data_IF_037375119657
#
_entry.id   IF_037375119657
#
_cell.length_a   1.000
_cell.length_b   1.000
_cell.length_c   1.000
_cell.angle_alpha   90.00
_cell.angle_beta   90.00
_cell.angle_gamma   90.00
#
_symmetry.space_group_name_H-M   'P 1'
#
loop_
_entity.id
_entity.type
_entity.pdbx_description
1 polymer ?
#
# COMPACT_ATOMS: atom_id res chain seq x y z
N UNK A 1 -10.24 16.97 -15.19
CA UNK A 1 -10.77 16.38 -14.17
C UNK A 1 -9.78 15.95 -13.24
N UNK A 2 -9.51 16.46 -11.65
CA UNK A 2 -9.31 15.92 -10.88
C UNK A 2 -9.67 14.59 -9.94
N UNK A 3 -8.28 13.32 -10.14
CA UNK A 3 -8.68 12.28 -9.57
C UNK A 3 -8.97 12.56 -7.96
N UNK A 4 -10.08 12.05 -7.20
CA UNK A 4 -9.62 12.06 -5.50
C UNK A 4 -8.40 11.79 -4.68
N UNK A 5 -7.74 12.04 -4.21
CA UNK A 5 -6.78 11.80 -3.42
C UNK A 5 -7.13 10.67 -2.80
N UNK A 6 -5.89 9.77 -2.89
CA UNK A 6 -5.66 8.51 -2.05
C UNK A 6 -5.28 8.36 -0.65
N UNK A 7 -4.12 9.08 -0.86
CA UNK A 7 -2.91 9.39 0.14
C UNK A 7 -2.73 10.56 1.16
N UNK A 8 -3.05 10.94 2.20
CA UNK A 8 -2.75 11.78 3.24
C UNK A 8 -1.02 12.27 3.01
N UNK A 9 -0.40 12.97 1.54
CA UNK A 9 1.30 13.33 1.46
C UNK A 9 1.65 13.68 2.59
N UNK A 10 1.34 14.65 3.26
CA UNK A 10 2.26 15.28 4.39
C UNK A 10 2.05 14.40 6.03
N UNK A 11 2.18 13.43 5.87
CA UNK A 11 1.95 12.59 7.40
C UNK A 11 3.29 12.87 8.26
N UNK A 12 2.89 13.11 9.46
CA UNK A 12 3.99 13.78 10.42
C UNK A 12 5.44 13.27 10.16
N UNK A 13 6.17 13.83 10.89
CA UNK A 13 7.43 13.39 11.33
C UNK A 13 7.76 13.56 12.58
N UNK A 14 7.75 12.13 13.51
CA UNK A 14 7.86 12.10 14.84
C UNK A 14 9.52 11.84 15.26
N UNK A 15 10.22 12.79 16.88
CA UNK A 15 11.04 11.79 17.15
C UNK A 15 10.92 10.11 17.65
N UNK A 16 11.62 9.47 17.35
CA UNK A 16 11.68 8.20 18.01
C UNK A 16 12.97 7.76 19.04
N UNK A 17 12.22 7.85 21.00
CA UNK A 17 13.26 7.29 21.47
C UNK A 17 13.43 6.08 21.87
N UNK A 18 14.34 5.47 21.32
CA UNK A 18 14.32 3.97 21.52
C UNK A 18 15.62 3.71 22.43
N UNK A 19 15.46 2.77 23.58
CA UNK A 19 16.33 2.14 24.30
C UNK A 19 17.95 2.54 23.77
N UNK A 20 18.92 3.11 24.86
CA UNK A 20 20.48 2.62 24.19
C UNK A 20 20.38 3.17 23.02
N UNK A 21 19.88 4.30 22.56
CA UNK A 21 20.57 5.34 21.22
C UNK A 21 21.30 6.01 22.04
N UNK A 22 22.76 6.23 21.18
CA UNK A 22 24.07 6.93 21.51
C UNK A 22 23.60 8.23 21.12
N UNK A 23 23.77 9.23 21.96
CA UNK A 23 24.14 10.75 22.32
C UNK A 23 24.09 11.17 21.32
N UNK A 24 24.77 11.41 20.22
CA UNK A 24 25.34 12.17 18.84
C UNK A 24 24.10 11.77 18.03
N UNK A 25 23.15 10.72 18.42
CA UNK A 25 22.47 10.49 17.04
C UNK A 25 20.78 10.90 17.77
N UNK A 26 20.14 11.20 16.64
CA UNK A 26 18.64 11.72 17.03
C UNK A 26 17.41 10.23 15.77
N UNK A 27 16.88 9.54 16.03
CA UNK A 27 16.09 9.06 15.29
C UNK A 27 14.62 9.37 15.40
N UNK A 28 14.20 9.08 14.30
CA UNK A 28 12.96 10.08 14.05
C UNK A 28 12.24 8.79 12.97
N UNK A 29 11.01 9.10 12.33
CA UNK A 29 10.05 7.75 11.82
C UNK A 29 9.11 9.12 10.78
N UNK A 30 9.00 8.72 10.07
CA UNK A 30 8.12 9.51 9.17
C UNK A 30 7.16 8.08 8.92
N UNK A 31 5.77 8.38 9.29
CA UNK A 31 4.49 8.50 10.06
C UNK A 31 3.70 7.90 8.51
N UNK A 32 4.29 7.10 8.12
CA UNK A 32 3.18 6.20 6.35
C UNK A 32 2.23 5.73 6.84
N UNK A 33 2.14 5.18 7.85
CA UNK A 33 0.91 4.42 8.24
C UNK A 33 0.02 5.21 8.58
N UNK A 34 0.07 6.70 9.01
CA UNK A 34 -0.97 7.80 8.98
C UNK A 34 -1.47 8.49 7.61
N UNK A 35 -1.30 7.56 6.23
CA UNK A 35 -1.99 8.01 5.52
C UNK A 35 -3.77 8.56 4.88
N UNK A 36 -4.40 8.11 6.31
CA UNK A 36 -5.94 8.13 5.85
C UNK A 36 -6.63 7.38 5.14
N UNK A 37 -6.01 6.33 4.18
CA UNK A 37 -6.58 5.42 3.91
C UNK A 37 -6.92 4.63 4.85
N UNK A 38 -7.92 3.55 5.02
CA UNK A 38 -8.22 3.11 5.96
C UNK A 38 -7.36 1.43 5.72
N UNK A 39 -6.55 1.09 6.74
CA UNK A 39 -5.51 0.46 6.61
C UNK A 39 -3.93 0.44 5.98
N UNK A 40 -3.65 1.82 5.26
CA UNK A 40 -2.76 1.81 4.09
C UNK A 40 -1.38 2.37 4.98
N UNK A 41 0.00 2.05 4.73
CA UNK A 41 0.79 2.26 4.70
C UNK A 41 1.46 3.22 3.45
N UNK A 42 3.10 3.18 3.41
CA UNK A 42 3.58 3.51 2.26
C UNK A 42 3.04 3.08 0.72
N UNK A 43 2.55 1.73 0.26
CA UNK A 43 2.19 1.39 -0.85
C UNK A 43 0.96 2.55 -1.66
N UNK A 44 -0.17 3.13 -0.82
CA UNK A 44 -0.74 3.83 -0.91
C UNK A 44 -0.17 5.51 -1.53
N UNK A 45 1.01 5.62 -1.23
CA UNK A 45 1.75 7.23 -2.19
C UNK A 45 1.92 6.58 -3.63
N UNK A 46 2.25 5.42 -3.94
CA UNK A 46 2.44 4.73 -5.32
C UNK A 46 1.17 4.23 -5.72
N UNK A 47 0.35 3.81 -5.37
CA UNK A 47 -0.87 3.53 -5.63
C UNK A 47 -1.81 4.43 -6.36
N UNK A 48 -1.60 5.84 -5.67
CA UNK A 48 -2.39 7.53 -6.20
C UNK A 48 -1.97 7.43 -7.76
N UNK A 49 -0.44 7.39 -7.91
CA UNK A 49 0.05 7.48 -9.32
C UNK A 49 -0.89 6.27 -10.31
N UNK A 50 -0.22 5.28 -10.19
CA UNK A 50 -0.61 4.06 -10.31
C UNK A 50 -1.95 4.06 -11.32
N UNK A 51 -2.71 4.23 -10.30
CA UNK A 51 -4.50 4.20 -10.26
C UNK A 51 -5.12 5.68 -10.89
N UNK A 52 -4.87 6.30 -11.25
CA UNK A 52 -4.31 7.99 -11.92
C UNK A 52 -3.83 7.30 -13.37
N UNK A 53 -2.61 7.02 -13.68
CA UNK A 53 -2.83 6.35 -14.83
C UNK A 53 -3.90 5.30 -15.59
N UNK A 54 -4.32 4.32 -14.95
CA UNK A 54 -5.34 3.12 -15.65
C UNK A 54 -6.53 4.22 -15.39
N UNK A 55 -6.97 4.75 -14.64
CA UNK A 55 -8.29 5.76 -15.08
C UNK A 55 -7.94 6.43 -16.33
N UNK A 56 -6.87 6.93 -16.75
CA UNK A 56 -6.59 7.57 -17.78
C UNK A 56 -6.62 6.54 -19.10
N UNK A 57 -5.95 6.04 -18.61
CA UNK A 57 -6.09 4.61 -20.03
C UNK A 57 -7.27 3.84 -19.76
N UNK A 58 -8.11 4.51 -19.31
CA UNK A 58 -9.81 3.89 -19.46
C UNK A 58 -10.41 2.31 -19.00
N UNK A 59 -9.01 1.68 -17.70
CA UNK A 59 -8.80 0.34 -16.84
C UNK A 59 -10.45 0.54 -15.98
N UNK A 60 -10.87 -0.39 -16.43
CA UNK A 60 -11.68 -0.51 -15.68
C UNK A 60 -11.74 -2.22 -14.64
N UNK A 61 -10.50 -2.75 -14.60
CA UNK A 61 -9.54 -3.53 -13.72
C UNK A 61 -8.27 -3.47 -13.38
N UNK A 62 -8.62 -3.67 -11.82
CA UNK A 62 -6.95 -3.78 -11.21
C UNK A 62 -5.97 -5.38 -10.79
N UNK A 63 -5.18 -5.60 -11.31
CA UNK A 63 -4.35 -6.81 -11.18
C UNK A 63 -3.43 -6.89 -10.32
N UNK A 64 -3.27 -7.41 -9.28
CA UNK A 64 -1.96 -7.55 -8.20
C UNK A 64 -2.08 -9.02 -7.73
N UNK A 65 -1.08 -8.98 -7.16
CA UNK A 65 -0.20 -10.06 -6.51
C UNK A 65 0.59 -9.84 -5.16
N UNK A 66 0.67 -10.93 -4.18
CA UNK A 66 1.26 -10.76 -2.84
C UNK A 66 0.83 -12.00 -1.97
N UNK A 67 1.85 -12.04 -1.09
CA UNK A 67 1.57 -13.17 0.40
C UNK A 67 0.11 -12.93 0.54
N UNK A 68 -0.33 -14.16 1.32
CA UNK A 68 -1.67 -13.98 2.55
C UNK A 68 -1.91 -13.01 3.09
N UNK A 69 -0.81 -12.79 3.60
CA UNK A 69 -1.03 -11.54 4.24
C UNK A 69 -0.98 -10.20 3.90
N UNK A 70 -1.09 -9.77 2.26
CA UNK A 70 0.00 -8.76 1.95
C UNK A 70 -0.76 -7.09 1.86
N UNK A 71 0.03 -6.37 2.41
CA UNK A 71 -0.69 -5.13 2.77
C UNK A 71 -0.76 -4.38 1.25
N UNK A 72 0.05 -4.81 0.60
CA UNK A 72 -0.13 -4.35 -0.95
C UNK A 72 -1.10 -4.71 -1.13
N UNK A 73 -2.02 -5.79 -1.32
CA UNK A 73 -3.04 -6.36 -2.22
C UNK A 73 -4.48 -5.59 -1.23
N UNK A 74 -4.39 -5.63 -0.10
CA UNK A 74 -5.23 -4.94 0.79
C UNK A 74 -5.49 -3.68 0.40
N UNK A 75 -4.13 -2.80 0.43
CA UNK A 75 -4.21 -1.12 -0.03
C UNK A 75 -5.04 -1.18 -1.72
N UNK A 76 -4.28 -2.06 -2.45
CA UNK A 76 -4.77 -1.91 -4.12
C UNK A 76 -6.08 -2.47 -3.78
N UNK A 77 -6.92 -2.81 -3.04
CA UNK A 77 -8.67 -3.47 -2.84
C UNK A 77 -9.22 -2.73 -2.82
N UNK A 78 -8.23 -1.61 -1.81
CA UNK A 78 -9.62 -0.61 -1.32
C UNK A 78 -9.49 0.60 -1.76
N UNK A 79 -8.27 0.60 -2.52
CA UNK A 79 -7.84 2.05 -3.50
C UNK A 79 -8.74 2.01 -4.88
N UNK A 80 -8.78 0.79 -5.66
CA UNK A 80 -9.45 0.23 -6.65
C UNK A 80 -11.13 0.36 -6.44
N UNK A 81 -11.32 0.02 -5.22
CA UNK A 81 -13.39 -0.22 -5.24
C UNK A 81 -13.54 1.26 -4.63
N UNK A 82 -12.64 2.37 -3.98
CA UNK A 82 -12.36 3.70 -4.01
C UNK A 82 -12.70 4.31 -5.32
N UNK A 83 -12.30 4.27 -6.25
CA UNK A 83 -12.31 4.37 -7.86
C UNK A 83 -13.16 3.58 -8.61
N UNK A 84 -14.09 3.53 -8.13
CA UNK A 84 -15.11 2.64 -9.14
C UNK A 84 -14.29 1.60 -9.94
N UNK A 85 -13.19 0.43 -9.84
CA UNK A 85 -12.52 -0.44 -10.27
C UNK A 85 -12.81 -1.40 -9.78
N UNK A 86 -12.61 -2.61 -11.01
CA UNK A 86 -12.85 -3.49 -10.42
C UNK A 86 -11.19 -4.55 -9.97
N UNK A 87 -10.85 -5.29 -9.09
CA UNK A 87 -9.63 -5.42 -8.31
C UNK A 87 -9.69 -6.92 -8.13
N UNK A 88 -8.67 -7.88 -8.69
CA UNK A 88 -8.04 -8.97 -8.66
C UNK A 88 -7.02 -9.25 -7.65
N UNK A 89 -6.94 -10.34 -6.65
CA UNK A 89 -5.71 -10.28 -5.94
C UNK A 89 -4.88 -11.71 -6.49
N UNK A 90 -3.87 -11.89 -6.96
CA UNK A 90 -3.07 -13.55 -6.81
C UNK A 90 -2.22 -14.09 -5.61
N UNK A 91 -2.92 -14.14 -4.18
CA UNK A 91 -2.70 -14.54 -3.49
C UNK A 91 -1.50 -15.75 -3.39
N UNK A 92 -0.19 -15.48 -2.79
CA UNK A 92 0.35 -16.68 -2.75
C UNK A 92 0.58 -17.50 -1.00
N UNK A 93 0.25 -18.42 -1.29
CA UNK A 93 -0.09 -19.45 0.01
C UNK A 93 1.38 -19.96 0.19
N UNK A 94 2.84 -19.68 0.94
CA UNK A 94 3.67 -20.44 1.22
C UNK A 94 3.59 -22.03 1.45
N UNK A 95 2.16 -21.73 2.53
CA UNK A 95 2.20 -23.65 2.94
C UNK A 95 1.53 -24.67 1.57
N UNK A 96 1.20 -23.97 0.87
CA UNK A 96 1.04 -24.88 -0.57
C UNK A 96 2.51 -25.01 -1.13
N UNK A 97 3.25 -26.65 -0.89
CA UNK A 97 3.77 -26.73 -1.31
C UNK A 97 3.72 -27.26 -2.98
N UNK A 98 4.12 -26.55 -4.05
CA UNK A 98 3.36 -27.45 -5.09
C UNK A 98 4.37 -28.98 -5.52
N UNK A 99 4.64 -28.72 -4.54
CA UNK A 99 6.47 -29.69 -5.62
C UNK A 99 5.70 -31.51 -5.11
N UNK A 100 4.70 -31.48 -5.06
CA UNK A 100 4.04 -32.51 -4.91
C UNK A 100 3.19 -32.89 -6.11
N UNK A 101 2.60 -31.92 -6.92
CA UNK A 101 2.27 -32.24 -8.22
C UNK A 101 3.03 -32.67 -9.32
N UNK A 102 4.62 -32.41 -9.06
CA UNK A 102 5.49 -32.74 -10.10
C UNK A 102 6.25 -33.88 -10.56
#
# INVERSE_FOLDING_TARGET
>A
MGYPLLAQRNTPIHPWNIPNLPKEFSLFIKRDDLTGSTLSGNKIRKLEFLLADALDKKCDTILTCGGIQSNHCRSTAVAARQLGLNCYLFLRNPSTDYRHWM
#
